data_IF_843560686887
#
_entry.id   IF_843560686887
#
_cell.length_a   1.000
_cell.length_b   1.000
_cell.length_c   1.000
_cell.angle_alpha   90.00
_cell.angle_beta   90.00
_cell.angle_gamma   90.00
#
_symmetry.space_group_name_H-M   'P 1'
#
loop_
_entity.id
_entity.type
_entity.pdbx_description
1 polymer ?
#
# COMPACT_ATOMS: atom_id res chain seq x y z
N UNK A 1 14.92 -11.82 17.68
CA UNK A 1 14.72 -11.17 16.73
C UNK A 1 14.07 -9.81 16.85
N UNK A 2 14.47 -8.91 16.38
CA UNK A 2 14.22 -7.17 16.15
C UNK A 2 12.93 -7.34 15.30
N UNK A 3 12.25 -6.50 15.43
CA UNK A 3 10.76 -6.06 14.96
C UNK A 3 10.77 -4.62 14.87
N UNK A 4 10.59 -4.07 13.52
CA UNK A 4 10.30 -2.17 13.08
C UNK A 4 9.25 -2.50 12.26
N UNK A 5 8.24 -1.25 12.61
CA UNK A 5 7.41 -0.79 11.53
C UNK A 5 8.15 0.41 10.61
N UNK A 6 7.88 0.38 9.61
CA UNK A 6 8.20 1.53 8.68
C UNK A 6 7.05 2.07 7.81
N UNK A 7 6.97 3.55 7.38
CA UNK A 7 6.04 4.03 6.79
C UNK A 7 6.58 3.87 5.45
N UNK A 8 6.17 4.21 4.64
CA UNK A 8 6.95 4.44 2.93
C UNK A 8 7.62 5.68 2.76
N UNK A 9 9.16 5.60 1.97
CA UNK A 9 9.91 6.61 2.12
C UNK A 9 10.91 6.36 3.30
N UNK A 10 10.48 5.97 4.40
CA UNK A 10 11.29 5.40 5.52
C UNK A 10 12.60 4.26 5.57
N UNK A 11 13.35 4.57 6.19
CA UNK A 11 14.91 3.51 6.16
C UNK A 11 15.27 3.04 7.07
N UNK A 12 15.71 1.96 7.59
CA UNK A 12 16.88 1.62 8.45
C UNK A 12 18.05 1.52 8.11
N UNK A 13 19.06 1.38 9.01
CA UNK A 13 20.64 1.08 9.27
C UNK A 13 20.74 -0.13 9.69
N UNK A 14 21.96 -1.47 9.38
CA UNK A 14 22.23 -2.11 9.99
C UNK A 14 23.45 -2.35 9.95
N UNK A 15 24.47 -2.13 11.59
CA UNK A 15 25.43 -1.82 11.53
C UNK A 15 25.96 -0.26 10.85
N UNK A 16 27.15 0.05 10.12
CA UNK A 16 27.39 1.16 10.11
C UNK A 16 27.46 1.81 8.17
N UNK A 17 27.47 0.39 7.50
CA UNK A 17 27.71 0.51 6.10
C UNK A 17 26.34 -0.21 5.45
N UNK A 18 25.28 -0.51 6.08
CA UNK A 18 24.29 -0.96 5.32
C UNK A 18 22.58 -0.46 5.42
N UNK A 19 22.15 0.09 4.49
CA UNK A 19 20.65 0.94 4.40
C UNK A 19 19.41 0.34 3.75
N UNK A 20 18.56 0.04 4.40
CA UNK A 20 17.77 -0.15 4.30
C UNK A 20 16.51 0.58 3.60
N UNK A 21 15.88 0.74 2.88
CA UNK A 21 14.69 2.27 2.51
C UNK A 21 13.94 0.79 2.19
N UNK A 22 12.17 1.33 2.61
CA UNK A 22 10.80 0.94 2.10
C UNK A 22 10.58 2.12 1.02
N UNK A 23 10.80 1.83 -0.09
CA UNK A 23 10.41 2.26 -1.03
C UNK A 23 9.03 2.33 -1.65
N UNK A 24 7.94 0.98 -1.92
CA UNK A 24 6.66 1.51 -1.73
C UNK A 24 5.93 0.15 -1.56
N UNK A 25 4.96 0.03 -0.90
CA UNK A 25 4.22 -1.10 -0.41
C UNK A 25 2.69 -1.12 -1.57
N UNK A 26 2.47 -2.29 -2.15
CA UNK A 26 1.69 -2.51 -2.83
C UNK A 26 0.86 -4.07 -2.70
N UNK A 27 -0.26 -4.04 -1.97
CA UNK A 27 -1.00 -4.93 -1.88
C UNK A 27 -0.19 -6.17 -0.93
N UNK A 28 0.43 -7.14 -1.07
CA UNK A 28 1.20 -8.10 0.32
C UNK A 28 2.77 -8.02 -0.09
N UNK A 29 3.25 -7.10 -0.68
CA UNK A 29 4.19 -7.13 -1.84
C UNK A 29 5.06 -5.27 -1.34
N UNK A 30 6.32 -5.62 -0.69
CA UNK A 30 6.79 -4.36 -0.36
C UNK A 30 8.18 -4.34 -1.71
N UNK A 31 8.74 -2.97 -2.16
CA UNK A 31 10.15 -2.62 -2.56
C UNK A 31 10.68 -2.49 -1.48
N UNK A 32 11.97 -2.94 -1.70
CA UNK A 32 13.12 -2.73 -0.43
C UNK A 32 14.64 -2.02 -1.47
N UNK A 33 14.82 -1.07 -0.95
CA UNK A 33 16.38 -0.71 -1.69
C UNK A 33 17.21 -1.03 -0.73
N UNK A 34 17.99 -1.25 -1.18
CA UNK A 34 19.29 -1.91 -0.07
C UNK A 34 20.62 -1.14 -0.80
N UNK A 35 20.89 -0.27 -0.34
CA UNK A 35 22.38 -0.26 0.01
C UNK A 35 23.48 -0.93 0.76
N UNK A 36 24.62 -1.48 0.60
CA UNK A 36 25.90 -2.78 1.03
C UNK A 36 27.01 -2.10 0.49
N UNK A 37 27.93 -2.33 1.16
CA UNK A 37 29.37 -2.42 0.52
C UNK A 37 29.44 -4.01 -0.29
N UNK A 38 30.22 -4.09 -1.40
CA UNK A 38 30.08 -5.05 -2.36
C UNK A 38 30.79 -6.72 -1.60
N UNK A 39 31.39 -6.32 -0.45
CA UNK A 39 31.80 -7.54 0.03
C UNK A 39 30.46 -8.20 0.74
N UNK A 40 29.61 -7.98 0.95
CA UNK A 40 27.93 -8.11 1.81
C UNK A 40 27.40 -8.41 0.84
N UNK A 41 26.73 -9.82 0.55
CA UNK A 41 25.95 -10.62 -0.54
C UNK A 41 24.56 -10.65 -0.52
N UNK A 42 23.92 -9.57 -1.29
CA UNK A 42 22.49 -9.41 -1.09
C UNK A 42 21.75 -10.57 -2.26
N UNK A 43 21.34 -11.55 -1.60
CA UNK A 43 20.44 -12.68 -2.15
C UNK A 43 18.84 -12.72 -2.10
N UNK A 44 18.03 -12.84 -2.62
CA UNK A 44 16.53 -13.48 -2.46
C UNK A 44 17.03 -14.99 -1.55
N UNK A 45 16.25 -15.51 -0.42
CA UNK A 45 16.09 -16.68 0.11
C UNK A 45 15.92 -17.59 -1.09
N UNK A 46 15.29 -17.65 -2.20
CA UNK A 46 14.88 -18.72 -3.06
C UNK A 46 16.42 -19.04 -4.14
N UNK A 47 17.00 -17.92 -3.94
CA UNK A 47 18.17 -17.30 -4.67
C UNK A 47 19.38 -18.34 -3.69
N UNK A 48 19.70 -18.32 -2.36
CA UNK A 48 20.47 -18.79 -1.71
C UNK A 48 19.74 -20.10 -1.20
N UNK A 49 18.95 -21.06 -1.59
CA UNK A 49 18.45 -22.01 -1.01
C UNK A 49 18.85 -22.66 -2.49
N UNK A 50 18.16 -22.54 -3.65
CA UNK A 50 19.02 -22.98 -4.77
C UNK A 50 20.17 -22.88 -5.41
N UNK A 51 21.43 -21.84 -4.82
CA UNK A 51 22.88 -22.41 -4.52
C UNK A 51 23.03 -22.89 -3.67
N UNK A 52 22.70 -23.60 -3.08
CA UNK A 52 23.00 -25.03 -1.90
C UNK A 52 23.31 -24.41 -0.31
N UNK A 53 22.38 -22.97 -0.50
CA UNK A 53 22.65 -22.35 1.11
C UNK A 53 21.96 -23.01 1.54
N UNK A 54 21.83 -23.14 2.95
CA UNK A 54 21.10 -23.73 4.31
C UNK A 54 19.54 -22.19 4.62
N UNK A 55 18.38 -22.70 4.22
CA UNK A 55 17.55 -21.49 4.54
C UNK A 55 17.77 -21.15 6.33
N UNK A 56 17.84 -19.58 6.49
CA UNK A 56 18.28 -19.69 7.91
C UNK A 56 17.00 -20.17 8.98
N UNK A 57 17.96 -20.21 10.54
CA UNK A 57 16.42 -20.70 11.22
C UNK A 57 15.46 -19.77 11.66
N UNK A 58 15.95 -18.33 11.87
CA UNK A 58 15.16 -17.38 12.32
C UNK A 58 14.22 -17.18 11.14
N UNK A 59 14.38 -17.19 9.92
CA UNK A 59 12.88 -17.53 8.83
C UNK A 59 11.80 -18.49 9.44
N UNK A 60 10.80 -17.93 9.28
CA UNK A 60 9.80 -18.50 9.47
C UNK A 60 8.47 -18.25 8.50
N UNK A 61 7.71 -18.66 8.62
CA UNK A 61 6.78 -19.16 7.14
C UNK A 61 5.63 -18.30 8.18
N UNK A 62 5.23 -16.88 7.72
CA UNK A 62 4.31 -16.10 8.08
C UNK A 62 3.11 -16.39 7.82
N UNK A 63 2.06 -15.79 8.54
CA UNK A 63 0.68 -16.39 8.15
C UNK A 63 0.64 -15.44 6.68
N UNK A 64 0.36 -15.43 5.57
CA UNK A 64 -0.56 -14.95 4.67
C UNK A 64 -1.33 -14.37 4.58
N UNK A 65 -1.62 -13.35 5.61
CA UNK A 65 -3.02 -12.25 5.62
C UNK A 65 -2.90 -11.73 4.54
N UNK A 66 -3.71 -12.38 3.39
CA UNK A 66 -4.37 -12.48 2.55
C UNK A 66 -5.19 -10.89 2.95
N UNK A 67 -5.19 -9.82 3.17
CA UNK A 67 -6.08 -8.77 3.20
C UNK A 67 -6.47 -8.48 1.87
N UNK A 68 -7.68 -8.98 1.33
CA UNK A 68 -8.27 -8.75 -0.41
C UNK A 68 -8.36 -7.02 0.02
N UNK A 69 -7.03 -6.39 0.39
CA UNK A 69 -7.22 -5.38 -0.33
C UNK A 69 -8.58 -4.39 -0.99
N UNK A 70 -9.26 -3.95 -1.32
CA UNK A 70 -10.28 -3.51 -2.30
C UNK A 70 -9.54 -2.56 -2.84
N UNK A 71 -8.89 -3.00 -4.22
CA UNK A 71 -7.34 -2.11 -5.00
C UNK A 71 -8.71 -1.13 -5.90
N UNK A 72 -8.61 -0.55 -5.19
CA UNK A 72 -9.75 0.80 -5.67
C UNK A 72 -9.08 1.29 -7.16
N UNK A 73 -9.97 0.55 -8.28
CA UNK A 73 -9.57 0.88 -9.33
C UNK A 73 -10.19 1.92 -10.29
N UNK A 74 -10.48 2.24 -11.50
CA UNK A 74 -11.18 3.55 -12.14
C UNK A 74 -12.49 2.69 -12.61
N UNK A 75 -12.35 1.53 -12.53
CA UNK A 75 -13.49 0.94 -13.17
C UNK A 75 -14.85 0.84 -11.46
N UNK A 76 -14.27 0.82 -10.13
CA UNK A 76 -14.61 1.08 -9.35
C UNK A 76 -15.17 2.66 -8.74
N UNK A 77 -14.28 3.20 -9.14
CA UNK A 77 -14.57 4.96 -9.27
C UNK A 77 -15.68 5.26 -10.03
N UNK A 78 -15.64 4.51 -11.35
CA UNK A 78 -17.20 4.81 -12.17
C UNK A 78 -17.92 4.22 -12.26
N UNK A 79 -17.98 2.98 -11.30
CA UNK A 79 -19.42 2.57 -10.12
C UNK A 79 -19.89 3.12 -9.48
N UNK A 80 -19.12 3.92 -8.96
CA UNK A 80 -19.29 4.64 -7.63
C UNK A 80 -20.24 6.15 -8.17
N UNK A 81 -19.78 6.20 -8.66
CA UNK A 81 -19.88 7.61 -9.87
C UNK A 81 -21.47 7.26 -10.37
N UNK A 82 -21.33 6.33 -11.24
CA UNK A 82 -22.76 5.60 -11.39
C UNK A 82 -23.79 5.41 -10.27
N UNK A 83 -23.54 4.84 -9.02
CA UNK A 83 -24.55 4.86 -7.59
C UNK A 83 -24.77 6.09 -7.61
N UNK A 84 -23.61 7.43 -7.33
CA UNK A 84 -24.15 8.55 -7.15
C UNK A 84 -25.05 9.21 -8.01
N UNK A 85 -25.07 9.31 -8.92
CA UNK A 85 -26.18 9.88 -9.75
C UNK A 85 -27.20 9.07 -9.62
N UNK A 86 -27.41 7.74 -9.62
CA UNK A 86 -28.74 6.80 -9.94
C UNK A 86 -29.70 7.56 -8.43
N UNK A 87 -28.88 7.41 -7.26
CA UNK A 87 -28.93 7.61 -6.25
C UNK A 87 -29.95 9.63 -5.94
N UNK A 88 -29.21 10.11 -6.83
CA UNK A 88 -29.59 11.85 -7.74
C UNK A 88 -31.03 11.55 -8.31
N UNK A 89 -31.02 10.44 -9.18
CA UNK A 89 -32.37 10.62 -10.06
C UNK A 89 -33.40 10.22 -9.18
N UNK A 90 -33.41 9.09 -7.97
CA UNK A 90 -34.32 8.88 -7.19
C UNK A 90 -34.81 9.80 -5.82
N UNK A 91 -36.76 9.43 -5.80
CA UNK A 91 -37.09 10.24 -4.55
C UNK A 91 -35.74 10.65 -3.02
N UNK A 92 -35.66 11.97 -2.83
CA UNK A 92 -34.84 11.87 -2.33
C UNK A 92 -35.40 12.14 -0.64
N UNK A 93 -36.96 12.30 -0.52
CA UNK A 93 -37.92 12.16 0.51
C UNK A 93 -37.53 10.74 0.66
N UNK A 94 -37.55 9.37 0.10
CA UNK A 94 -37.51 8.08 0.73
C UNK A 94 -36.37 7.97 1.49
N UNK A 95 -36.76 7.46 2.55
CA UNK A 95 -35.76 7.15 4.13
C UNK A 95 -35.13 6.00 3.61
N UNK A 96 -35.22 5.28 2.82
CA UNK A 96 -34.57 4.39 2.17
C UNK A 96 -32.76 4.71 1.12
N UNK A 97 -33.44 5.85 0.40
CA UNK A 97 -32.70 6.14 -0.35
C UNK A 97 -31.85 7.45 0.32
N UNK A 98 -32.30 7.86 0.89
CA UNK A 98 -31.70 8.36 2.17
C UNK A 98 -30.43 7.42 3.46
N UNK A 99 -31.24 6.57 3.63
CA UNK A 99 -30.19 5.77 4.31
C UNK A 99 -29.19 5.16 3.29
N UNK A 100 -29.51 4.59 2.37
CA UNK A 100 -28.40 3.95 1.54
C UNK A 100 -27.39 5.50 0.51
N UNK A 101 -27.82 6.51 0.78
CA UNK A 101 -26.64 7.67 0.63
C UNK A 101 -25.78 8.03 2.14
N UNK A 102 -26.59 8.00 3.08
CA UNK A 102 -25.25 7.98 4.11
C UNK A 102 -24.55 6.78 4.06
N UNK A 103 -24.99 5.47 4.03
CA UNK A 103 -23.81 4.65 3.77
C UNK A 103 -22.74 4.85 3.08
N UNK A 104 -23.30 5.28 1.54
CA UNK A 104 -22.25 5.49 0.52
C UNK A 104 -21.36 6.24 0.89
N UNK A 105 -21.65 7.98 1.59
CA UNK A 105 -20.93 8.48 2.30
C UNK A 105 -20.27 8.55 3.00
N UNK A 106 -20.87 7.73 4.53
CA UNK A 106 -19.56 6.86 4.81
C UNK A 106 -18.03 6.19 4.62
N UNK A 107 -18.72 5.00 3.85
CA UNK A 107 -17.72 4.29 3.07
C UNK A 107 -16.82 4.95 2.29
N UNK A 108 -17.70 6.10 1.64
CA UNK A 108 -16.96 6.97 0.23
C UNK A 108 -16.83 8.45 0.72
N UNK A 109 -16.58 9.41 1.06
CA UNK A 109 -16.59 10.71 2.21
C UNK A 109 -16.51 11.50 0.11
N UNK A 110 -17.27 12.59 0.30
CA UNK A 110 -17.22 13.39 -0.99
C UNK A 110 -16.44 14.52 -0.80
N UNK A 111 -15.70 14.78 -1.74
CA UNK A 111 -14.17 15.28 -1.89
C UNK A 111 -14.29 16.92 -1.70
N UNK A 112 -15.36 17.45 -1.18
CA UNK A 112 -15.50 19.21 -0.46
C UNK A 112 -15.58 19.01 0.59
N UNK A 113 -14.96 18.19 1.72
CA UNK A 113 -14.80 18.27 2.93
C UNK A 113 -13.41 18.47 3.98
N UNK A 114 -12.91 19.23 3.58
CA UNK A 114 -11.77 19.86 4.54
C UNK A 114 -10.59 18.83 4.24
N UNK A 115 -9.57 19.62 3.62
CA UNK A 115 -7.75 19.87 4.22
C UNK A 115 -6.89 18.22 4.34
N UNK A 116 -6.42 18.06 3.38
CA UNK A 116 -4.92 18.16 3.54
C UNK A 116 -4.16 16.59 3.46
N UNK A 117 -4.44 16.05 2.28
CA UNK A 117 -3.38 15.51 1.45
C UNK A 117 -3.33 15.17 0.27
N UNK A 118 -2.93 16.29 -0.82
CA UNK A 118 -2.55 15.86 -2.20
C UNK A 118 -1.65 15.34 -2.22
N UNK A 119 -0.94 13.82 -2.85
CA UNK A 119 0.30 13.58 -2.70
C UNK A 119 0.79 14.44 -4.48
N UNK A 120 1.42 15.43 -3.92
CA UNK A 120 2.28 15.73 -4.46
C UNK A 120 3.20 14.93 -5.95
N UNK A 121 2.94 15.06 -6.85
CA UNK A 121 3.39 14.32 -8.18
C UNK A 121 4.57 15.18 -8.23
N UNK A 122 5.50 15.19 -7.87
CA UNK A 122 7.36 15.70 -8.14
C UNK A 122 7.31 15.14 -9.36
N UNK A 123 7.35 15.91 -10.37
CA UNK A 123 7.69 16.43 -11.37
C UNK A 123 9.64 16.68 -11.28
N UNK A 124 10.22 15.72 -11.24
CA UNK A 124 11.32 15.97 -11.51
C UNK A 124 11.98 16.11 -13.04
N UNK A 125 12.23 17.51 -13.07
CA UNK A 125 12.98 18.04 -14.27
C UNK A 125 14.46 17.82 -14.43
N UNK A 126 14.80 17.34 -15.42
CA UNK A 126 16.60 17.10 -15.43
C UNK A 126 16.92 18.34 -16.21
N UNK A 127 17.71 19.11 -15.72
CA UNK A 127 18.59 19.86 -15.48
C UNK A 127 20.16 19.02 -15.59
#
# INVERSE_FOLDING_TARGET
MLCLSLNQGEYMTIGENVVVQLDHVTGDRCRLVIHAPKEVPILRGEVLERNGGQRPECVYDGHRYHKKELIWNRSKAQALAAMRRLLEEMDGANSDVQALRRQLNHMFPPADGGAGDSPQTTQFSNG
#
